data_IF_386038417624
#
_entry.id   IF_386038417624
#
_cell.length_a   1.000
_cell.length_b   1.000
_cell.length_c   1.000
_cell.angle_alpha   90.00
_cell.angle_beta   90.00
_cell.angle_gamma   90.00
#
_symmetry.space_group_name_H-M   'P 1'
#
loop_
_entity.id
_entity.type
_entity.pdbx_description
1 polymer ?
#
# COMPACT_ATOMS: atom_id res chain seq x y z
N UNK A 1 -22.37 -8.00 -15.87
CA UNK A 1 -21.32 -8.35 -14.80
C UNK A 1 -19.84 -8.18 -15.44
N UNK A 2 -18.96 -7.27 -14.78
CA UNK A 2 -17.62 -7.05 -14.79
C UNK A 2 -16.65 -8.23 -14.47
N UNK A 3 -16.90 -9.05 -15.57
CA UNK A 3 -15.39 -9.86 -15.61
C UNK A 3 -13.66 -9.31 -15.58
N UNK A 4 -13.19 -9.64 -14.47
CA UNK A 4 -11.44 -9.11 -14.48
C UNK A 4 -10.81 -10.21 -14.89
N UNK A 5 -10.00 -10.01 -15.32
CA UNK A 5 -8.12 -11.25 -15.66
C UNK A 5 -7.60 -10.18 -15.20
N UNK A 6 -6.58 -11.22 -14.50
CA UNK A 6 -5.08 -10.96 -13.85
C UNK A 6 -4.20 -11.74 -14.46
N UNK A 7 -3.10 -11.57 -15.07
CA UNK A 7 -2.10 -12.61 -15.38
C UNK A 7 -1.06 -11.16 -15.17
N UNK A 8 0.53 -12.14 -15.26
CA UNK A 8 1.57 -11.35 -15.71
C UNK A 8 2.25 -11.87 -16.68
N UNK A 9 2.88 -10.32 -17.18
CA UNK A 9 3.84 -10.79 -18.53
C UNK A 9 4.32 -9.27 -18.34
N UNK A 10 5.70 -9.83 -19.29
CA UNK A 10 6.79 -8.85 -19.51
C UNK A 10 6.51 -7.97 -20.45
N UNK A 11 6.85 -6.61 -20.47
CA UNK A 11 6.90 -5.45 -21.47
C UNK A 11 7.86 -5.63 -22.44
N UNK A 12 7.85 -5.90 -23.99
CA UNK A 12 8.32 -6.21 -25.07
C UNK A 12 9.10 -4.94 -25.10
N UNK A 13 10.65 -5.27 -26.21
CA UNK A 13 10.78 -4.11 -26.90
C UNK A 13 10.16 -2.92 -27.34
N UNK A 14 9.95 -1.63 -27.24
CA UNK A 14 9.10 -0.83 -27.44
C UNK A 14 7.48 -1.05 -27.29
N UNK A 15 7.38 -1.28 -25.62
CA UNK A 15 6.36 -1.11 -24.83
C UNK A 15 5.43 -1.77 -25.45
N UNK A 16 5.33 -2.97 -26.22
CA UNK A 16 4.76 -3.43 -26.13
C UNK A 16 4.12 -4.67 -25.00
N UNK A 17 2.65 -4.73 -24.55
CA UNK A 17 2.20 -5.94 -23.51
C UNK A 17 1.32 -6.64 -24.32
N UNK A 18 2.23 -7.67 -24.31
CA UNK A 18 0.51 -9.19 -25.29
C UNK A 18 -0.07 -9.59 -24.21
N UNK A 19 -1.57 -9.61 -24.46
CA UNK A 19 -3.10 -9.88 -23.57
C UNK A 19 -2.93 -10.76 -24.17
N UNK A 20 -3.04 -12.14 -23.13
CA UNK A 20 -2.82 -13.76 -23.41
C UNK A 20 -4.43 -13.97 -23.53
N UNK A 21 -5.07 -14.75 -24.08
CA UNK A 21 -6.62 -15.26 -24.08
C UNK A 21 -7.94 -14.40 -24.17
N UNK A 22 -7.77 -13.45 -24.96
CA UNK A 22 -8.62 -12.01 -25.20
C UNK A 22 -9.12 -12.02 -26.05
N UNK A 23 -8.92 -13.15 -26.78
CA UNK A 23 -9.45 -13.25 -27.97
C UNK A 23 -10.51 -12.92 -28.46
N UNK A 24 -11.71 -13.60 -27.32
CA UNK A 24 -13.22 -13.70 -27.28
C UNK A 24 -13.56 -11.80 -27.27
N UNK A 25 -12.80 -10.79 -26.70
CA UNK A 25 -12.73 -9.67 -26.39
C UNK A 25 -12.75 -9.11 -27.21
N UNK A 26 -12.61 -8.80 -28.94
CA UNK A 26 -12.43 -8.35 -29.94
C UNK A 26 -13.42 -7.37 -30.25
N UNK A 27 -12.95 -6.03 -30.46
CA UNK A 27 -13.98 -4.44 -30.27
C UNK A 27 -14.84 -4.29 -29.53
N UNK A 28 -14.28 -4.75 -27.81
CA UNK A 28 -15.08 -4.58 -26.49
C UNK A 28 -13.80 -3.20 -25.88
N UNK A 29 -15.13 -2.43 -25.42
CA UNK A 29 -14.14 -0.92 -24.79
C UNK A 29 -14.18 -1.85 -23.49
N UNK A 30 -12.65 -1.98 -22.63
CA UNK A 30 -12.07 -2.26 -21.86
C UNK A 30 -11.13 -1.91 -21.29
N UNK A 31 -11.10 -1.49 -19.54
CA UNK A 31 -10.36 -0.96 -18.61
C UNK A 31 -8.89 -1.64 -18.66
N UNK A 32 -8.12 -1.18 -18.62
CA UNK A 32 -6.74 -1.97 -18.26
C UNK A 32 -6.14 -1.60 -17.09
N UNK A 33 -5.56 -2.26 -16.02
CA UNK A 33 -4.92 -1.44 -14.73
C UNK A 33 -3.23 -2.47 -15.15
N UNK A 34 -2.37 -2.03 -14.75
CA UNK A 34 -0.66 -2.10 -15.27
C UNK A 34 0.05 -1.91 -13.47
N UNK A 35 0.22 -3.07 -13.05
CA UNK A 35 1.35 -3.20 -12.18
C UNK A 35 2.83 -3.38 -12.64
N UNK A 36 3.88 -2.37 -12.54
CA UNK A 36 5.34 -2.91 -13.33
C UNK A 36 5.45 -3.10 -11.49
N UNK A 37 6.21 -4.78 -11.79
CA UNK A 37 6.44 -4.73 -10.97
C UNK A 37 8.12 -4.59 -11.14
N UNK A 38 8.92 -3.22 -10.47
CA UNK A 38 10.30 -3.02 -10.30
C UNK A 38 10.99 -4.48 -10.18
N UNK A 39 11.92 -4.88 -10.93
CA UNK A 39 12.69 -5.57 -10.53
C UNK A 39 13.34 -5.13 -9.31
N UNK A 40 13.95 -6.20 -8.56
CA UNK A 40 14.34 -5.83 -7.26
C UNK A 40 15.82 -4.96 -7.59
N UNK A 41 16.06 -4.22 -7.99
CA UNK A 41 17.17 -3.27 -7.63
C UNK A 41 16.89 -3.09 -6.36
N UNK A 42 18.35 -3.51 -5.70
CA UNK A 42 18.31 -3.99 -4.38
C UNK A 42 17.63 -2.46 -3.85
N UNK A 43 16.35 -2.26 -3.08
CA UNK A 43 16.08 -1.20 -2.66
C UNK A 43 17.14 -0.47 -1.71
N UNK A 44 17.91 0.26 -1.70
CA UNK A 44 18.38 1.34 -0.80
C UNK A 44 17.80 0.88 0.20
N UNK A 45 18.03 -0.08 1.29
CA UNK A 45 17.28 -0.91 2.47
C UNK A 45 17.20 1.17 3.00
N UNK A 46 16.06 0.94 3.00
CA UNK A 46 15.75 2.21 4.21
C UNK A 46 15.92 2.27 5.43
N UNK A 47 17.11 2.95 6.32
CA UNK A 47 18.15 2.24 7.22
C UNK A 47 17.22 1.62 8.14
N UNK A 48 17.23 0.27 8.45
CA UNK A 48 16.45 -0.49 9.32
C UNK A 48 15.37 1.04 10.25
N UNK A 49 14.56 1.10 9.76
CA UNK A 49 13.54 1.82 10.73
C UNK A 49 13.87 1.86 12.43
N UNK A 50 14.31 2.34 12.73
CA UNK A 50 14.36 2.15 14.07
C UNK A 50 12.79 2.53 14.83
N UNK A 51 12.81 1.78 15.96
CA UNK A 51 11.43 2.08 16.78
C UNK A 51 11.82 3.33 17.09
N UNK A 52 12.57 4.20 17.57
CA UNK A 52 12.43 5.47 17.34
C UNK A 52 12.19 6.61 16.23
N UNK A 53 12.16 6.07 14.80
CA UNK A 53 11.88 6.88 13.94
C UNK A 53 10.29 6.33 13.77
N UNK A 54 10.02 5.48 14.06
CA UNK A 54 8.05 5.30 13.92
C UNK A 54 7.88 5.83 15.25
N UNK A 55 8.09 5.75 16.43
CA UNK A 55 7.78 6.37 17.95
C UNK A 55 8.00 8.38 17.28
N UNK A 56 8.82 8.13 16.51
CA UNK A 56 8.99 9.89 16.40
C UNK A 56 7.79 10.35 15.61
N UNK A 57 7.71 9.79 14.59
CA UNK A 57 6.05 9.66 13.59
C UNK A 57 4.87 9.63 14.21
N UNK A 58 4.81 8.48 14.66
CA UNK A 58 3.52 8.46 15.99
C UNK A 58 3.09 9.62 16.74
N UNK A 59 4.17 10.07 17.23
CA UNK A 59 4.11 10.96 18.64
C UNK A 59 3.82 11.77 18.26
N UNK A 60 4.18 12.62 17.16
CA UNK A 60 4.28 13.61 16.04
C UNK A 60 2.40 14.00 15.83
N UNK A 61 1.80 12.98 15.98
CA UNK A 61 0.04 12.97 16.45
C UNK A 61 -0.08 12.97 17.78
N UNK A 62 0.95 12.48 18.52
CA UNK A 62 0.33 12.51 19.89
C UNK A 62 0.82 13.86 20.57
N UNK A 63 1.68 14.66 20.03
CA UNK A 63 2.31 16.41 20.56
C UNK A 63 1.11 16.83 21.13
N UNK A 64 0.28 16.70 21.83
CA UNK A 64 -0.71 17.53 22.13
C UNK A 64 -1.65 16.82 23.70
N UNK A 65 -1.33 15.71 23.48
CA UNK A 65 -2.41 14.53 24.23
C UNK A 65 -0.83 14.60 25.74
N UNK A 66 -0.98 14.98 27.13
CA UNK A 66 -0.57 14.68 28.44
C UNK A 66 -0.89 13.23 28.49
N UNK A 67 -0.31 12.02 28.33
CA UNK A 67 -0.76 10.61 28.05
C UNK A 67 -1.25 10.02 29.92
N UNK A 68 -0.61 10.94 30.90
CA UNK A 68 -0.95 10.53 32.48
C UNK A 68 -2.41 11.21 32.81
N UNK A 69 -3.01 12.31 32.09
CA UNK A 69 -4.39 13.10 32.15
C UNK A 69 -5.36 11.92 31.98
N UNK A 70 -5.20 11.69 30.62
CA UNK A 70 -6.05 10.62 29.97
C UNK A 70 -5.83 9.30 30.65
N UNK A 71 -5.04 8.78 31.28
CA UNK A 71 -5.08 7.71 31.68
C UNK A 71 -5.93 7.97 33.53
N UNK A 72 -5.80 8.74 34.02
CA UNK A 72 -6.25 9.08 35.34
C UNK A 72 -7.55 8.94 35.04
N UNK A 73 -8.18 9.70 33.70
CA UNK A 73 -10.07 10.12 33.64
C UNK A 73 -10.08 8.73 33.53
N UNK A 74 -9.84 7.93 32.59
CA UNK A 74 -10.56 6.57 32.38
C UNK A 74 -10.20 5.79 33.47
N UNK A 75 -9.76 6.18 34.59
CA UNK A 75 -9.49 4.95 36.23
C UNK A 75 -10.60 5.69 36.09
N UNK A 76 -11.04 6.40 36.45
CA UNK A 76 -11.89 7.63 37.47
C UNK A 76 -13.39 7.37 36.35
N UNK A 77 -13.29 6.98 35.59
CA UNK A 77 -15.00 6.56 34.77
C UNK A 77 -14.89 5.27 34.81
N UNK A 78 -14.24 4.43 35.12
CA UNK A 78 -14.18 2.78 34.86
C UNK A 78 -15.11 2.05 36.57
N UNK A 79 -14.26 3.20 37.25
CA UNK A 79 -14.30 2.44 38.71
C UNK A 79 -15.55 3.18 39.53
N UNK A 80 -15.70 4.19 39.27
CA UNK A 80 -17.31 4.98 39.59
C UNK A 80 -18.51 3.51 39.71
#
# INVERSE_FOLDING_TARGET
>A
MMETYKFETTVLKNGIIQLPGISKFVDYPVEVFIVVKQPNEQADTPEKQTIDQFLGKWTGILRGCKPDDSKRQYLTEKYQ
#
